data_IF_288395073840
#
_entry.id   IF_288395073840
#
_cell.length_a   1.000
_cell.length_b   1.000
_cell.length_c   1.000
_cell.angle_alpha   90.00
_cell.angle_beta   90.00
_cell.angle_gamma   90.00
#
_symmetry.space_group_name_H-M   'P 1'
#
loop_
_entity.id
_entity.type
_entity.pdbx_description
1 polymer ?
#
# COMPACT_ATOMS: atom_id res chain seq x y z
N UNK A 1 -159.87 60.45 53.50
CA UNK A 1 -160.47 61.28 53.93
C UNK A 1 -161.90 61.54 54.43
N UNK A 2 -162.78 60.18 54.61
CA UNK A 2 -164.06 60.83 54.76
C UNK A 2 -163.94 59.94 56.57
N UNK A 3 -163.01 59.00 57.06
CA UNK A 3 -162.61 58.98 58.91
C UNK A 3 -162.50 60.11 59.17
N UNK A 4 -161.69 61.28 59.27
CA UNK A 4 -161.37 62.04 59.74
C UNK A 4 -162.23 63.38 60.00
N UNK A 5 -163.82 63.70 59.44
CA UNK A 5 -164.82 64.42 59.76
C UNK A 5 -165.58 63.23 60.58
N UNK A 6 -165.51 61.98 60.39
CA UNK A 6 -166.82 61.40 61.55
C UNK A 6 -165.66 61.41 63.15
N UNK A 7 -164.70 61.63 63.06
CA UNK A 7 -163.40 61.56 64.16
C UNK A 7 -164.29 63.07 64.59
N UNK A 8 -163.53 63.94 63.94
CA UNK A 8 -163.85 65.17 64.40
C UNK A 8 -165.05 65.77 64.64
N UNK A 9 -166.30 65.35 64.27
CA UNK A 9 -167.69 65.56 64.46
C UNK A 9 -168.08 64.88 65.72
N UNK A 10 -167.28 63.59 66.50
CA UNK A 10 -167.55 62.82 67.85
C UNK A 10 -166.96 63.91 68.73
N UNK A 11 -165.71 63.89 68.58
CA UNK A 11 -164.88 64.85 69.84
C UNK A 11 -165.45 65.99 69.72
N UNK A 12 -165.96 66.48 68.69
CA UNK A 12 -167.12 68.02 69.35
C UNK A 12 -168.12 67.97 69.95
N UNK A 13 -169.16 66.97 69.62
CA UNK A 13 -170.40 66.15 69.90
C UNK A 13 -169.56 66.00 71.21
N UNK A 14 -168.92 65.02 72.51
CA UNK A 14 -168.23 64.91 73.13
C UNK A 14 -168.04 66.04 74.03
N UNK A 15 -167.14 66.92 73.29
CA UNK A 15 -166.38 68.67 73.65
C UNK A 15 -167.62 68.80 74.42
N UNK A 16 -168.58 69.25 73.84
CA UNK A 16 -169.17 69.61 74.23
C UNK A 16 -170.66 69.00 75.25
N UNK A 17 -170.57 67.99 75.43
CA UNK A 17 -171.20 67.26 76.54
C UNK A 17 -170.60 67.70 77.76
N UNK A 18 -169.37 66.95 77.64
CA UNK A 18 -168.01 67.33 78.62
C UNK A 18 -167.91 68.66 79.18
N UNK A 19 -167.65 69.97 78.54
CA UNK A 19 -168.08 70.93 78.41
C UNK A 19 -169.04 71.45 79.88
N UNK A 20 -170.41 70.81 79.32
CA UNK A 20 -171.46 70.96 80.23
C UNK A 20 -171.11 70.62 81.70
N UNK A 21 -171.08 69.21 81.64
CA UNK A 21 -171.10 68.71 83.11
C UNK A 21 -169.78 69.20 83.79
N UNK A 22 -168.73 69.64 82.89
CA UNK A 22 -167.73 70.31 83.59
C UNK A 22 -167.68 71.83 84.54
N UNK A 23 -168.64 72.60 83.89
CA UNK A 23 -169.85 73.72 84.35
C UNK A 23 -170.65 73.41 86.02
N UNK A 24 -171.21 72.26 85.36
CA UNK A 24 -171.82 72.07 86.72
C UNK A 24 -170.97 71.55 87.88
N UNK A 25 -169.91 71.06 87.64
CA UNK A 25 -169.33 70.66 88.41
C UNK A 25 -168.93 72.26 89.58
N UNK A 26 -168.11 72.69 88.63
CA UNK A 26 -167.31 73.71 89.50
C UNK A 26 -168.62 74.79 90.35
N UNK A 27 -169.75 74.54 89.51
CA UNK A 27 -171.27 75.47 90.44
C UNK A 27 -171.25 74.61 91.50
N UNK A 28 -171.76 73.60 91.87
CA UNK A 28 -171.53 72.61 93.08
C UNK A 28 -170.80 72.80 94.22
N UNK A 29 -169.43 72.69 93.50
CA UNK A 29 -168.37 73.11 94.47
C UNK A 29 -168.35 74.75 95.05
N UNK A 30 -168.92 75.92 94.33
CA UNK A 30 -169.10 76.83 94.66
C UNK A 30 -170.44 77.41 95.76
N UNK A 31 -171.12 76.61 95.48
CA UNK A 31 -172.23 76.44 96.70
C UNK A 31 -172.44 75.87 98.50
N UNK A 32 -171.05 74.65 97.65
CA UNK A 32 -171.03 73.70 99.53
C UNK A 32 -169.90 74.32 100.44
N UNK A 33 -169.58 75.68 99.99
CA UNK A 33 -168.63 76.34 100.96
C UNK A 33 -167.25 75.23 100.93
N UNK A 34 -166.95 74.27 100.07
CA UNK A 34 -165.80 73.15 100.02
C UNK A 34 -164.21 74.04 100.27
N UNK A 35 -163.55 73.83 101.22
CA UNK A 35 -161.82 74.33 101.21
C UNK A 35 -161.36 73.54 100.47
N UNK A 36 -160.57 73.51 99.72
CA UNK A 36 -159.59 72.37 99.03
C UNK A 36 -158.31 73.82 99.44
N UNK A 37 -157.37 72.57 100.67
CA UNK A 37 -155.76 73.63 100.81
C UNK A 37 -156.45 75.39 101.59
N UNK A 38 -157.28 74.95 102.70
CA UNK A 38 -157.60 76.66 102.97
C UNK A 38 -157.75 77.87 102.16
N UNK A 39 -158.06 77.20 101.10
CA UNK A 39 -158.50 78.61 99.67
C UNK A 39 -159.60 78.93 100.61
N UNK A 40 -160.13 80.19 99.89
CA UNK A 40 -161.56 81.29 99.94
C UNK A 40 -162.13 80.57 99.20
N UNK A 41 -163.21 79.68 99.58
CA UNK A 41 -164.75 79.13 98.54
C UNK A 41 -164.60 79.39 97.28
N UNK A 42 -164.67 80.68 96.92
CA UNK A 42 -164.49 80.86 95.80
C UNK A 42 -163.30 80.92 94.70
N UNK A 43 -162.47 80.54 94.82
CA UNK A 43 -161.44 80.08 94.30
C UNK A 43 -161.02 78.98 94.08
N UNK A 44 -161.21 77.71 95.14
CA UNK A 44 -161.58 76.20 94.76
C UNK A 44 -161.80 75.74 93.40
N UNK A 45 -163.21 76.72 93.38
CA UNK A 45 -164.02 76.20 91.83
C UNK A 45 -163.40 76.41 90.54
N UNK A 46 -162.64 77.33 90.89
CA UNK A 46 -161.91 77.87 89.30
C UNK A 46 -160.14 77.00 89.13
N UNK A 47 -159.79 76.21 90.26
CA UNK A 47 -158.46 75.01 90.26
C UNK A 47 -159.32 74.01 89.75
N UNK A 48 -160.11 73.39 90.01
CA UNK A 48 -161.00 72.40 89.79
C UNK A 48 -161.01 71.93 88.45
N UNK A 49 -161.57 73.68 87.52
CA UNK A 49 -162.43 73.64 86.08
C UNK A 49 -161.04 73.52 85.41
N UNK A 50 -159.69 74.38 85.92
CA UNK A 50 -158.29 73.87 84.88
C UNK A 50 -158.05 72.94 85.25
N UNK A 51 -157.78 71.83 86.04
CA UNK A 51 -157.64 70.59 86.07
C UNK A 51 -158.55 70.10 85.32
N UNK A 52 -159.51 70.16 84.99
CA UNK A 52 -160.75 69.40 84.10
C UNK A 52 -160.41 69.76 82.65
N UNK A 53 -160.07 70.47 82.41
CA UNK A 53 -159.65 71.53 81.10
C UNK A 53 -158.44 70.54 80.58
N UNK A 54 -157.60 70.41 81.45
CA UNK A 54 -156.24 69.84 81.01
C UNK A 54 -156.02 68.29 80.86
N UNK A 55 -157.22 67.82 81.65
CA UNK A 55 -157.35 66.23 81.42
C UNK A 55 -157.54 66.11 80.20
N UNK A 56 -158.78 66.89 79.60
CA UNK A 56 -159.58 66.79 78.19
C UNK A 56 -158.35 67.21 77.24
N UNK A 57 -157.74 67.91 77.43
CA UNK A 57 -156.57 67.81 76.00
C UNK A 57 -155.44 67.13 76.04
N UNK A 58 -154.92 66.38 77.60
CA UNK A 58 -153.95 65.70 77.70
C UNK A 58 -154.74 63.74 77.15
N UNK A 59 -155.77 63.90 77.23
CA UNK A 59 -156.85 62.92 76.57
C UNK A 59 -156.86 63.02 75.04
N UNK A 60 -157.10 64.22 74.56
CA UNK A 60 -157.21 64.38 72.82
C UNK A 60 -156.00 63.93 72.34
N UNK A 61 -154.95 64.34 72.80
CA UNK A 61 -153.66 63.85 72.33
C UNK A 61 -153.24 62.66 71.94
N UNK A 62 -153.09 62.00 73.60
CA UNK A 62 -153.21 60.24 73.87
C UNK A 62 -153.84 59.92 72.64
N UNK A 63 -154.85 59.86 72.34
CA UNK A 63 -156.16 59.64 71.30
C UNK A 63 -155.86 59.28 69.76
N UNK A 64 -155.41 61.08 69.43
CA UNK A 64 -154.37 61.29 68.51
C UNK A 64 -153.32 60.09 67.82
N UNK A 65 -152.19 59.58 68.95
CA UNK A 65 -151.27 59.12 69.27
C UNK A 65 -151.76 57.53 68.87
N UNK A 66 -152.41 57.45 69.43
CA UNK A 66 -153.17 55.89 70.09
C UNK A 66 -153.57 55.15 68.17
N UNK A 67 -154.25 56.28 67.62
CA UNK A 67 -155.51 55.82 66.29
C UNK A 67 -154.18 56.18 64.95
N UNK A 68 -153.43 56.86 65.13
CA UNK A 68 -152.37 56.88 63.71
C UNK A 68 -151.23 56.54 64.06
N UNK A 69 -151.09 55.43 63.25
CA UNK A 69 -149.33 54.86 62.84
C UNK A 69 -148.73 55.87 61.87
N UNK A 70 -149.29 56.54 61.03
CA UNK A 70 -148.48 57.10 60.71
C UNK A 70 -147.41 58.16 61.20
N UNK A 71 -148.56 58.52 61.95
CA UNK A 71 -148.10 60.49 63.14
C UNK A 71 -146.51 59.32 63.99
N UNK A 72 -146.90 58.00 64.32
CA UNK A 72 -145.99 57.74 64.99
C UNK A 72 -144.58 57.26 64.19
N UNK A 73 -144.55 56.92 62.95
CA UNK A 73 -143.37 56.56 62.30
C UNK A 73 -143.15 58.01 61.67
N UNK A 74 -143.63 58.95 60.90
CA UNK A 74 -142.95 60.29 60.64
C UNK A 74 -142.38 61.06 61.84
N UNK A 75 -142.39 60.92 63.38
CA UNK A 75 -141.98 61.41 64.09
C UNK A 75 -140.53 60.78 64.98
N UNK A 76 -140.20 59.51 64.56
CA UNK A 76 -139.94 58.72 65.19
C UNK A 76 -138.63 58.23 64.45
N UNK A 77 -138.56 58.03 62.88
CA UNK A 77 -137.83 56.95 62.48
C UNK A 77 -137.38 57.88 61.18
N UNK A 78 -137.22 59.00 61.08
CA UNK A 78 -136.40 60.38 60.10
C UNK A 78 -134.88 59.82 60.34
N UNK A 79 -134.22 60.15 61.77
CA UNK A 79 -132.76 59.95 61.54
C UNK A 79 -132.20 58.62 61.01
N UNK A 80 -132.26 57.21 61.48
CA UNK A 80 -132.27 56.13 60.94
C UNK A 80 -131.92 56.28 59.20
N UNK A 81 -132.89 56.68 58.80
CA UNK A 81 -132.93 56.66 57.12
C UNK A 81 -131.71 57.43 56.72
N UNK A 82 -131.21 58.67 56.87
CA UNK A 82 -130.48 59.15 56.93
C UNK A 82 -129.22 59.19 57.00
N UNK A 83 -128.89 58.88 58.01
CA UNK A 83 -127.71 57.69 58.58
C UNK A 83 -127.45 56.67 57.50
N UNK A 84 -128.28 56.06 57.25
CA UNK A 84 -128.09 54.71 56.31
C UNK A 84 -127.75 55.06 55.15
N UNK A 85 -128.36 55.90 54.64
CA UNK A 85 -128.08 56.78 53.42
C UNK A 85 -126.26 57.14 53.35
N UNK A 86 -126.02 58.03 54.50
CA UNK A 86 -124.79 58.39 54.55
C UNK A 86 -123.87 57.39 55.43
N UNK A 87 -123.94 56.25 55.39
CA UNK A 87 -123.22 55.08 55.30
C UNK A 87 -122.92 54.78 54.73
N UNK A 88 -123.72 54.35 53.39
CA UNK A 88 -123.86 53.64 51.89
C UNK A 88 -123.12 54.49 51.34
N UNK A 89 -123.02 55.61 51.16
CA UNK A 89 -122.42 56.91 50.31
C UNK A 89 -121.33 56.60 50.89
N UNK A 90 -120.80 56.32 51.79
CA UNK A 90 -119.22 56.48 52.42
C UNK A 90 -118.77 55.54 52.24
N UNK A 91 -119.01 53.95 52.37
CA UNK A 91 -118.85 52.37 51.77
C UNK A 91 -119.18 52.57 50.51
N UNK A 92 -119.52 53.29 49.43
CA UNK A 92 -118.66 53.45 48.19
C UNK A 92 -118.06 54.42 47.75
N UNK A 93 -117.69 55.21 48.74
CA UNK A 93 -116.58 56.12 48.39
C UNK A 93 -115.34 55.27 48.85
N UNK A 94 -115.77 54.32 50.09
CA UNK A 94 -114.60 53.96 50.55
C UNK A 94 -114.13 52.53 49.17
N UNK A 95 -115.52 51.65 48.81
CA UNK A 95 -114.76 51.03 47.92
C UNK A 95 -114.76 51.47 46.35
N UNK A 96 -114.62 52.53 45.96
CA UNK A 96 -114.19 53.12 45.21
C UNK A 96 -112.55 53.69 44.97
N UNK A 97 -112.04 54.34 46.17
CA UNK A 97 -111.21 54.47 46.78
C UNK A 97 -110.38 53.23 46.83
N UNK A 98 -110.69 52.02 47.60
CA UNK A 98 -109.74 50.33 47.42
C UNK A 98 -109.15 50.14 46.14
N UNK A 99 -110.58 50.35 44.96
CA UNK A 99 -110.37 49.83 43.45
C UNK A 99 -109.36 50.67 43.16
N UNK A 100 -109.55 52.16 43.03
CA UNK A 100 -108.50 53.11 42.56
C UNK A 100 -106.68 52.30 43.36
N UNK A 101 -106.86 52.02 44.55
CA UNK A 101 -105.82 52.05 45.28
C UNK A 101 -105.40 50.48 44.47
N UNK A 102 -105.98 49.42 44.53
CA UNK A 102 -105.59 48.07 43.90
C UNK A 102 -105.39 48.40 42.09
N UNK A 103 -106.11 48.88 41.87
CA UNK A 103 -105.80 49.33 40.27
C UNK A 103 -104.70 49.87 39.89
N UNK A 104 -103.87 51.23 41.11
CA UNK A 104 -102.70 51.40 41.29
C UNK A 104 -101.72 50.05 41.40
N UNK A 105 -101.95 49.55 42.62
CA UNK A 105 -100.79 48.50 43.02
C UNK A 105 -100.76 47.15 41.71
N UNK A 106 -101.68 46.70 41.31
CA UNK A 106 -101.92 46.22 40.27
C UNK A 106 -101.01 46.40 38.79
N UNK A 107 -101.07 47.98 38.35
CA UNK A 107 -100.47 48.62 37.55
C UNK A 107 -98.87 48.47 37.89
N UNK A 108 -98.55 48.95 38.92
CA UNK A 108 -97.27 49.00 39.69
C UNK A 108 -96.72 47.41 39.83
N UNK A 109 -97.31 46.84 40.22
CA UNK A 109 -96.69 45.19 40.02
C UNK A 109 -96.17 45.06 38.79
N UNK A 110 -97.28 45.07 37.84
CA UNK A 110 -97.03 44.21 36.51
C UNK A 110 -95.85 45.27 35.53
N UNK A 111 -95.88 46.61 36.05
CA UNK A 111 -94.67 47.48 35.73
C UNK A 111 -93.33 46.73 36.26
N UNK A 112 -93.22 46.83 37.58
CA UNK A 112 -92.60 45.97 37.83
C UNK A 112 -91.55 44.37 37.78
N UNK A 113 -92.88 43.81 37.30
CA UNK A 113 -92.94 42.66 36.73
C UNK A 113 -91.84 43.10 35.16
N UNK A 114 -92.29 43.85 34.77
CA UNK A 114 -91.88 44.15 33.12
C UNK A 114 -90.36 44.53 33.26
N UNK A 115 -90.01 45.23 34.29
CA UNK A 115 -88.62 46.02 34.48
C UNK A 115 -87.79 44.08 35.05
N UNK A 116 -88.70 43.62 35.68
CA UNK A 116 -87.99 42.56 36.03
C UNK A 116 -87.33 41.24 35.32
N UNK A 117 -88.24 41.10 34.13
CA UNK A 117 -87.92 40.19 32.82
C UNK A 117 -87.28 41.82 32.11
N UNK A 118 -87.60 42.57 31.69
CA UNK A 118 -86.65 43.27 30.82
C UNK A 118 -84.87 43.06 31.72
N UNK A 119 -84.63 43.08 32.69
CA UNK A 119 -83.30 43.12 33.84
C UNK A 119 -83.04 41.33 33.27
N UNK A 120 -83.51 40.75 33.54
CA UNK A 120 -83.67 39.20 33.65
C UNK A 120 -82.93 38.85 31.82
N UNK A 121 -83.47 39.48 31.05
CA UNK A 121 -83.06 39.26 29.74
C UNK A 121 -81.94 40.05 29.59
N UNK A 122 -81.81 41.48 29.58
CA UNK A 122 -80.58 42.23 30.04
C UNK A 122 -79.24 40.64 30.85
N UNK A 123 -79.77 40.57 31.96
CA UNK A 123 -77.90 39.43 32.16
C UNK A 123 -78.39 38.19 31.75
N UNK A 124 -79.15 37.78 30.97
CA UNK A 124 -79.31 36.62 30.12
C UNK A 124 -78.05 36.62 28.89
N UNK A 125 -78.46 37.85 28.26
CA UNK A 125 -77.51 38.65 27.24
C UNK A 125 -76.34 38.71 27.61
N UNK A 126 -75.99 39.30 28.74
CA UNK A 126 -74.39 39.67 29.39
C UNK A 126 -73.93 38.50 29.78
N UNK A 127 -74.62 37.15 30.25
CA UNK A 127 -74.04 35.79 30.53
C UNK A 127 -74.30 35.34 29.58
N UNK A 128 -74.48 35.16 28.39
CA UNK A 128 -74.18 34.28 26.95
C UNK A 128 -72.81 35.09 26.47
N UNK A 129 -72.57 36.43 26.73
CA UNK A 129 -71.40 37.07 26.19
C UNK A 129 -70.55 36.92 27.12
N UNK A 130 -70.34 36.57 28.23
CA UNK A 130 -69.81 36.13 29.28
C UNK A 130 -69.14 34.55 29.09
N UNK A 131 -70.21 33.95 28.96
CA UNK A 131 -69.83 32.60 28.52
C UNK A 131 -69.06 32.41 27.27
N UNK A 132 -69.15 33.19 26.06
CA UNK A 132 -68.42 32.70 24.46
C UNK A 132 -67.31 33.70 25.00
N UNK A 133 -67.35 34.72 25.50
CA UNK A 133 -66.13 34.89 26.24
C UNK A 133 -64.90 33.95 27.16
N UNK A 134 -65.41 33.60 27.78
CA UNK A 134 -64.82 32.27 28.40
C UNK A 134 -64.88 31.29 27.98
N UNK A 135 -65.59 30.95 26.61
CA UNK A 135 -64.86 29.61 25.87
C UNK A 135 -63.68 30.40 24.82
N UNK A 136 -64.17 31.50 24.50
CA UNK A 136 -63.13 32.11 23.16
C UNK A 136 -61.60 32.28 24.06
N UNK A 137 -61.41 32.45 25.36
CA UNK A 137 -60.15 32.74 26.67
C UNK A 137 -59.79 31.30 26.83
N UNK A 138 -60.25 30.10 26.98
CA UNK A 138 -60.07 29.38 27.48
C UNK A 138 -59.37 28.27 26.33
N UNK A 139 -60.34 28.98 24.68
CA UNK A 139 -59.62 27.64 23.31
C UNK A 139 -58.18 28.81 23.16
N UNK A 140 -57.88 30.04 23.57
CA UNK A 140 -56.79 30.53 23.44
C UNK A 140 -55.70 30.59 24.00
N UNK A 141 -56.27 30.15 25.60
CA UNK A 141 -55.17 29.50 26.46
C UNK A 141 -55.14 28.26 26.41
N UNK A 142 -55.81 27.37 25.80
CA UNK A 142 -55.36 26.06 25.15
C UNK A 142 -54.22 26.00 23.89
N UNK A 143 -54.70 27.02 22.67
CA UNK A 143 -53.56 27.34 21.84
C UNK A 143 -52.29 27.80 22.66
N UNK A 144 -52.22 28.52 23.21
CA UNK A 144 -51.45 28.90 23.59
C UNK A 144 -50.48 27.99 24.51
N UNK A 145 -50.61 27.25 25.48
CA UNK A 145 -50.11 26.05 26.37
C UNK A 145 -49.22 25.33 25.28
N UNK A 146 -50.30 24.92 23.99
CA UNK A 146 -49.66 23.91 22.90
C UNK A 146 -48.47 24.65 22.07
N UNK A 147 -48.56 25.96 22.23
CA UNK A 147 -47.65 26.50 21.36
C UNK A 147 -46.85 26.73 22.22
N UNK A 148 -46.44 27.24 23.84
CA UNK A 148 -45.29 27.04 24.53
C UNK A 148 -44.26 25.42 24.45
N UNK A 149 -45.60 24.56 24.73
CA UNK A 149 -44.98 23.16 24.70
C UNK A 149 -44.21 22.98 23.24
N UNK A 150 -44.68 23.24 22.70
CA UNK A 150 -44.24 23.04 20.93
C UNK A 150 -42.44 23.93 21.25
N UNK A 151 -42.66 24.97 21.96
CA UNK A 151 -41.28 26.17 21.33
C UNK A 151 -40.18 25.44 22.60
N UNK A 152 -40.80 25.26 23.37
CA UNK A 152 -40.49 24.09 24.75
C UNK A 152 -39.47 23.10 24.33
N UNK A 153 -40.15 22.21 23.44
CA UNK A 153 -39.66 20.93 22.67
C UNK A 153 -38.59 21.42 21.86
N UNK A 154 -39.01 22.57 21.12
CA UNK A 154 -37.77 23.05 19.61
C UNK A 154 -36.71 23.56 20.38
N UNK A 155 -36.68 24.16 22.00
CA UNK A 155 -35.78 24.96 22.18
C UNK A 155 -34.70 23.75 22.85
N UNK A 156 -35.36 22.76 23.68
CA UNK A 156 -34.38 21.75 23.70
C UNK A 156 -33.89 21.03 23.21
N UNK A 157 -34.28 20.47 21.99
CA UNK A 157 -33.52 19.73 20.60
C UNK A 157 -32.44 20.72 19.86
N UNK A 158 -32.82 22.15 20.10
CA UNK A 158 -31.52 22.92 20.04
C UNK A 158 -30.83 23.11 20.69
N UNK A 159 -30.85 23.12 22.29
CA UNK A 159 -29.88 22.85 23.30
C UNK A 159 -29.00 21.75 22.87
N UNK A 160 -29.67 20.48 23.15
CA UNK A 160 -28.95 19.02 22.60
C UNK A 160 -27.75 19.66 21.31
N UNK A 161 -28.68 19.61 19.87
CA UNK A 161 -27.64 19.91 18.83
C UNK A 161 -26.29 20.76 18.86
N UNK A 162 -26.90 22.16 19.95
CA UNK A 162 -25.91 23.20 19.99
C UNK A 162 -24.86 22.00 20.90
N UNK A 163 -24.97 21.20 21.79
CA UNK A 163 -24.30 20.56 22.91
C UNK A 163 -23.40 20.48 22.13
N UNK A 164 -24.24 18.79 21.35
CA UNK A 164 -22.90 18.01 20.12
C UNK A 164 -22.50 18.32 19.47
N UNK A 165 -22.91 19.69 18.79
CA UNK A 165 -21.44 20.40 17.91
C UNK A 165 -20.96 21.09 18.49
N UNK A 166 -20.90 21.40 19.93
CA UNK A 166 -19.81 21.94 20.55
C UNK A 166 -18.85 20.96 20.48
N UNK A 167 -19.09 19.03 21.00
CA UNK A 167 -18.53 18.60 21.42
C UNK A 167 -17.40 17.88 19.92
N UNK A 168 -18.24 17.98 18.52
CA UNK A 168 -17.45 17.73 17.79
C UNK A 168 -16.53 18.83 17.52
N UNK A 169 -16.63 19.99 17.93
CA UNK A 169 -15.92 20.71 17.05
C UNK A 169 -14.76 20.63 18.07
N UNK A 170 -14.98 20.49 19.37
CA UNK A 170 -13.77 20.54 20.06
C UNK A 170 -13.05 18.95 19.88
N UNK A 171 -13.87 17.74 19.57
CA UNK A 171 -13.17 16.98 18.71
C UNK A 171 -12.06 17.27 17.64
N UNK A 172 -12.84 17.86 16.33
CA UNK A 172 -11.69 18.46 16.05
C UNK A 172 -10.77 19.20 15.88
N UNK A 173 -10.87 20.25 16.76
CA UNK A 173 -9.51 21.32 17.19
C UNK A 173 -8.35 20.06 18.13
N UNK A 174 -8.93 19.14 18.28
CA UNK A 174 -7.77 18.03 18.82
C UNK A 174 -7.07 17.29 17.96
N UNK A 175 -8.49 17.01 16.86
CA UNK A 175 -7.31 16.09 15.56
C UNK A 175 -6.48 16.86 14.87
N UNK A 176 -7.04 18.55 14.70
CA UNK A 176 -6.26 19.34 14.04
C UNK A 176 -4.83 19.75 14.98
N UNK A 177 -5.08 19.70 16.23
CA UNK A 177 -3.89 20.10 16.90
C UNK A 177 -2.62 18.93 16.73
N UNK A 178 -3.69 17.95 16.92
CA UNK A 178 -2.42 16.00 16.89
C UNK A 178 -1.85 16.44 15.24
N UNK A 179 -2.30 16.56 14.31
CA UNK A 179 -1.90 16.09 12.73
C UNK A 179 -1.26 17.74 13.10
N UNK A 180 -1.26 18.92 13.05
CA UNK A 180 -0.44 19.86 13.23
C UNK A 180 1.13 19.29 13.93
N UNK A 181 1.21 18.40 14.87
CA UNK A 181 2.22 17.98 15.41
C UNK A 181 3.19 17.03 14.82
N UNK A 182 2.09 16.42 13.91
CA UNK A 182 2.78 15.10 13.45
C UNK A 182 3.37 15.84 11.73
N UNK A 183 2.62 16.94 11.34
CA UNK A 183 3.32 17.08 10.21
C UNK A 183 4.58 18.10 10.84
N UNK A 184 5.22 18.70 11.82
CA UNK A 184 5.75 19.61 12.46
C UNK A 184 7.17 18.66 13.07
N UNK A 185 6.39 16.93 13.10
CA UNK A 185 7.58 16.17 13.09
C UNK A 185 8.23 15.67 12.34
N UNK A 186 7.02 15.32 10.87
CA UNK A 186 7.66 14.94 9.76
C UNK A 186 8.44 16.02 9.33
N UNK A 187 8.75 17.18 8.70
CA UNK A 187 9.19 18.33 8.31
C UNK A 187 10.71 18.76 9.56
N UNK A 188 10.61 17.96 10.70
CA UNK A 188 11.72 18.01 11.26
C UNK A 188 12.59 16.39 10.45
N UNK A 189 11.70 15.69 10.48
CA UNK A 189 12.70 14.25 10.14
C UNK A 189 13.14 14.46 8.45
N UNK A 190 12.54 15.15 7.45
CA UNK A 190 12.69 15.71 6.15
C UNK A 190 13.75 16.69 6.13
N UNK A 191 14.00 17.60 6.98
CA UNK A 191 14.89 18.41 7.52
C UNK A 191 16.42 17.87 7.51
N UNK A 192 16.27 16.31 8.09
CA UNK A 192 17.20 15.56 8.40
C UNK A 192 17.80 14.52 7.96
N UNK A 193 16.72 14.46 7.13
CA UNK A 193 17.24 13.67 5.80
C UNK A 193 18.04 14.17 4.69
N UNK A 194 17.72 15.43 4.86
CA UNK A 194 18.25 16.47 3.38
C UNK A 194 19.42 16.32 3.98
N UNK A 195 19.53 16.87 5.14
CA UNK A 195 20.93 16.86 5.39
C UNK A 195 22.17 15.45 5.32
N UNK A 196 21.38 14.03 5.80
CA UNK A 196 21.95 13.44 5.48
C UNK A 196 22.45 13.20 3.99
N UNK A 197 21.31 13.10 3.41
CA UNK A 197 21.90 13.47 1.82
C UNK A 197 22.74 14.29 1.01
N UNK A 198 22.64 15.61 1.83
CA UNK A 198 23.71 16.19 1.07
C UNK A 198 24.97 15.89 1.51
N UNK A 199 25.26 15.66 2.69
CA UNK A 199 26.20 15.02 2.81
C UNK A 199 26.58 13.75 2.13
N UNK A 200 26.02 13.13 1.43
CA UNK A 200 26.32 11.67 1.25
C UNK A 200 26.85 12.08 -0.37
N UNK A 201 26.20 13.16 -0.93
CA UNK A 201 26.43 13.56 -2.04
C UNK A 201 27.69 13.65 -2.57
N UNK A 202 28.07 14.99 -0.87
CA UNK A 202 29.66 15.14 -1.04
C UNK A 202 30.79 14.25 -0.89
N UNK A 203 30.34 13.07 -0.27
CA UNK A 203 31.01 11.26 -0.16
C UNK A 203 31.14 10.95 -1.73
N UNK A 204 29.91 10.91 -2.12
CA UNK A 204 29.92 10.66 -3.15
C UNK A 204 30.96 11.26 -4.69
N UNK A 205 30.31 12.41 -4.26
CA UNK A 205 31.52 13.25 -5.23
C UNK A 205 32.80 12.94 -5.13
N UNK A 206 33.67 13.27 -3.78
CA UNK A 206 34.91 13.07 -3.34
C UNK A 206 35.67 11.57 -3.75
N UNK A 207 34.39 10.50 -3.43
CA UNK A 207 34.90 8.92 -4.39
C UNK A 207 34.75 9.04 -5.65
N UNK A 208 34.26 9.98 -6.25
CA UNK A 208 34.59 9.73 -7.61
C UNK A 208 35.66 10.14 -8.10
N UNK A 209 36.15 11.56 -7.77
CA UNK A 209 37.17 11.79 -7.87
C UNK A 209 38.16 11.13 -7.43
N UNK A 210 38.45 10.38 -6.18
CA UNK A 210 39.12 9.47 -6.03
C UNK A 210 39.36 8.46 -6.85
N UNK A 211 38.15 7.76 -7.73
CA UNK A 211 37.90 6.43 -8.60
C UNK A 211 38.68 7.68 -10.01
N UNK A 212 38.76 7.92 -10.30
CA UNK A 212 39.12 8.90 -11.27
C UNK A 212 40.75 9.02 -11.27
N UNK A 213 41.28 9.43 -10.14
CA UNK A 213 42.67 9.69 -9.88
C UNK A 213 43.00 8.21 -9.94
N UNK A 214 42.94 7.16 -9.44
CA UNK A 214 43.30 5.59 -9.03
C UNK A 214 43.24 5.51 -10.65
N UNK A 215 41.97 5.40 -11.39
CA UNK A 215 42.18 5.05 -12.91
C UNK A 215 43.01 5.53 -13.80
N UNK A 216 43.34 6.71 -13.50
CA UNK A 216 44.43 7.32 -14.39
C UNK A 216 46.05 7.06 -13.75
N UNK A 217 45.89 6.41 -12.22
CA UNK A 217 47.35 5.71 -11.47
C UNK A 217 47.35 4.28 -12.08
N UNK A 218 46.10 3.54 -12.59
CA UNK A 218 46.26 2.43 -12.84
C UNK A 218 46.58 2.37 -14.74
N UNK A 219 45.94 3.08 -15.99
CA UNK A 219 46.52 3.55 -16.61
C UNK A 219 48.40 3.61 -16.87
N UNK A 220 48.33 4.97 -16.22
CA UNK A 220 49.88 5.02 -16.03
C UNK A 220 51.14 3.49 -15.86
N UNK A 221 50.14 2.98 -14.69
CA UNK A 221 51.09 1.81 -13.96
C UNK A 221 51.07 0.96 -15.17
N UNK A 222 49.96 0.63 -15.95
CA UNK A 222 49.74 -0.10 -17.40
C UNK A 222 50.85 -0.24 -18.43
N UNK A 223 51.20 1.34 -18.52
CA UNK A 223 52.14 1.82 -19.31
C UNK A 223 53.43 1.51 -19.38
N UNK A 224 53.58 1.77 -17.94
CA UNK A 224 54.88 1.75 -17.27
C UNK A 224 55.46 -0.06 -17.42
N UNK A 225 54.25 -1.10 -17.37
CA UNK A 225 54.48 -2.51 -17.38
C UNK A 225 54.41 -2.78 -18.82
N UNK A 226 53.85 -2.23 -19.80
CA UNK A 226 53.97 -2.37 -21.52
C UNK A 226 55.78 -1.90 -21.80
N UNK A 227 55.88 -0.72 -21.10
CA UNK A 227 57.31 -0.07 -21.67
C UNK A 227 58.20 -1.28 -20.86
N UNK A 228 58.11 -1.35 -19.84
CA UNK A 228 58.89 -2.28 -19.17
C UNK A 228 58.74 -3.99 -19.89
N UNK A 229 58.05 -4.38 -20.15
CA UNK A 229 57.54 -5.70 -20.78
C UNK A 229 58.93 -5.48 -22.42
N UNK A 230 58.36 -4.09 -23.07
CA UNK A 230 59.14 -3.89 -24.18
C UNK A 230 60.54 -4.09 -24.06
N UNK A 231 61.32 -3.68 -22.81
CA UNK A 231 62.61 -3.52 -22.93
C UNK A 231 62.83 -4.91 -22.44
N UNK A 232 62.14 -5.37 -21.64
CA UNK A 232 62.76 -7.30 -21.12
C UNK A 232 62.71 -7.52 -22.58
N UNK A 233 61.66 -7.82 -23.70
CA UNK A 233 61.69 -8.12 -24.68
C UNK A 233 62.81 -8.01 -25.47
N UNK A 234 63.39 -6.87 -25.92
CA UNK A 234 64.48 -6.35 -26.62
C UNK A 234 65.74 -6.97 -25.70
N UNK A 235 66.15 -7.40 -24.61
CA UNK A 235 67.22 -7.80 -23.96
C UNK A 235 67.63 -9.11 -24.26
N UNK A 236 66.43 -9.78 -24.03
CA UNK A 236 66.42 -11.60 -24.29
C UNK A 236 66.26 -11.57 -26.22
N UNK A 237 66.18 -10.72 -26.79
CA UNK A 237 66.57 -10.76 -28.51
C UNK A 237 68.10 -10.74 -28.80
N UNK A 238 69.07 -11.54 -27.75
CA UNK A 238 69.91 -11.80 -28.33
C UNK A 238 69.89 -13.55 -28.57
N UNK A 239 70.03 -13.16 -30.27
CA UNK A 239 70.32 -14.21 -30.73
C UNK A 239 71.24 -15.82 -30.06
N UNK A 240 70.45 -16.48 -29.61
CA UNK A 240 71.01 -17.87 -28.78
C UNK A 240 72.28 -18.32 -30.35
N UNK A 241 73.50 -17.73 -30.20
CA UNK A 241 74.30 -18.85 -31.28
C UNK A 241 74.64 -19.68 -30.69
N UNK A 242 75.21 -20.57 -29.41
CA UNK A 242 75.22 -21.61 -29.14
C UNK A 242 74.31 -21.96 -28.23
N UNK A 243 74.03 -22.98 -28.03
CA UNK A 243 73.26 -23.64 -27.24
C UNK A 243 74.46 -24.71 -26.19
N UNK A 244 73.86 -24.53 -25.09
CA UNK A 244 74.67 -26.00 -23.62
C UNK A 244 74.29 -27.44 -25.04
N UNK A 245 75.64 -28.07 -24.79
CA UNK A 245 75.72 -29.17 -25.04
C UNK A 245 75.11 -29.76 -26.68
N UNK A 246 75.22 -28.29 -27.56
CA UNK A 246 75.31 -28.69 -28.70
C UNK A 246 76.75 -28.52 -29.49
N UNK A 247 76.70 -30.11 -30.29
CA UNK A 247 78.02 -30.09 -30.97
C UNK A 247 78.31 -29.61 -31.87
N UNK A 248 79.76 -28.63 -32.06
CA UNK A 248 80.27 -27.83 -32.48
C UNK A 248 80.88 -28.31 -34.04
N UNK A 249 81.91 -29.41 -33.67
CA UNK A 249 82.31 -30.35 -34.65
C UNK A 249 83.00 -31.25 -34.37
N UNK A 250 82.87 -32.33 -35.01
CA UNK A 250 82.92 -33.97 -35.16
C UNK A 250 84.37 -33.97 -35.87
N UNK A 251 85.31 -34.88 -35.67
CA UNK A 251 86.31 -35.21 -36.63
C UNK A 251 86.54 -36.47 -36.48
N UNK A 252 87.42 -37.19 -37.28
CA UNK A 252 87.79 -38.12 -37.59
C UNK A 252 89.29 -38.26 -37.69
N UNK A 253 90.17 -39.12 -36.96
CA UNK A 253 91.63 -39.01 -37.20
C UNK A 253 92.31 -40.22 -36.44
N UNK A 254 93.52 -40.55 -37.08
CA UNK A 254 94.56 -41.61 -36.59
C UNK A 254 95.74 -40.71 -36.64
N UNK A 255 96.38 -41.41 -35.78
CA UNK A 255 97.74 -40.43 -34.98
C UNK A 255 98.95 -41.53 -35.07
N UNK A 256 99.53 -41.81 -35.67
CA UNK A 256 100.49 -43.28 -35.02
C UNK A 256 101.82 -42.31 -34.26
N UNK A 257 102.27 -41.20 -34.26
CA UNK A 257 102.82 -40.29 -33.54
C UNK A 257 102.42 -39.36 -32.74
N UNK A 258 102.98 -38.78 -31.40
CA UNK A 258 102.46 -37.72 -30.81
C UNK A 258 102.28 -36.72 -31.61
N UNK A 259 103.45 -36.03 -32.30
CA UNK A 259 103.48 -34.87 -33.83
C UNK A 259 102.33 -34.75 -34.54
N UNK A 260 101.87 -36.40 -35.23
CA UNK A 260 100.45 -36.04 -35.82
C UNK A 260 99.43 -36.25 -34.76
N UNK A 261 99.38 -36.27 -33.73
CA UNK A 261 98.20 -36.25 -32.82
C UNK A 261 98.10 -34.52 -32.56
N UNK A 262 99.43 -33.79 -32.30
CA UNK A 262 99.24 -32.59 -32.15
C UNK A 262 98.98 -31.66 -33.37
N UNK A 263 99.22 -32.00 -34.04
CA UNK A 263 98.54 -31.82 -35.67
C UNK A 263 97.29 -32.03 -35.74
N UNK A 264 96.64 -32.70 -36.11
CA UNK A 264 95.23 -32.72 -35.77
C UNK A 264 94.10 -32.36 -34.66
N UNK A 265 94.57 -32.20 -33.52
CA UNK A 265 94.40 -31.77 -32.42
C UNK A 265 94.44 -29.82 -32.77
N UNK A 266 95.26 -29.47 -33.23
CA UNK A 266 95.62 -28.14 -33.65
C UNK A 266 95.05 -27.59 -34.83
N UNK A 267 94.48 -28.66 -35.86
CA UNK A 267 93.50 -28.19 -36.75
C UNK A 267 92.10 -28.20 -36.59
N UNK A 268 91.72 -29.22 -35.50
CA UNK A 268 90.24 -29.36 -35.30
C UNK A 268 89.95 -27.76 -34.20
N UNK A 269 90.98 -27.64 -32.96
CA UNK A 269 90.66 -26.65 -32.53
C UNK A 269 90.52 -25.59 -33.37
N UNK A 270 91.37 -25.47 -34.19
CA UNK A 270 91.49 -24.28 -35.26
C UNK A 270 89.91 -24.25 -35.99
N UNK A 271 89.56 -24.86 -36.66
CA UNK A 271 88.31 -24.66 -37.03
C UNK A 271 87.35 -24.69 -36.44
N UNK A 272 86.95 -25.29 -35.38
CA UNK A 272 86.04 -25.30 -34.11
C UNK A 272 85.91 -23.91 -33.81
N UNK A 273 87.56 -22.92 -33.22
CA UNK A 273 87.08 -21.63 -32.89
C UNK A 273 86.56 -20.28 -34.29
N UNK A 274 87.02 -21.34 -35.48
CA UNK A 274 86.35 -20.64 -36.95
C UNK A 274 84.22 -20.65 -36.44
N UNK A 275 83.78 -21.82 -36.53
CA UNK A 275 82.30 -22.20 -36.23
C UNK A 275 82.21 -21.51 -35.36
N UNK A 276 82.40 -21.46 -34.17
CA UNK A 276 81.92 -20.74 -32.93
C UNK A 276 82.12 -19.54 -33.07
N UNK A 277 83.15 -18.49 -33.68
CA UNK A 277 83.30 -17.36 -33.63
C UNK A 277 82.32 -17.07 -34.85
N UNK A 278 81.54 -17.47 -36.37
CA UNK A 278 81.29 -17.13 -36.88
C UNK A 278 79.77 -17.27 -36.38
N UNK A 279 79.40 -18.11 -35.76
CA UNK A 279 78.27 -18.20 -34.80
C UNK A 279 78.11 -17.02 -33.90
N UNK A 280 78.61 -16.65 -32.98
CA UNK A 280 79.01 -15.72 -32.18
C UNK A 280 78.57 -14.13 -32.98
N UNK A 281 79.71 -13.92 -33.43
CA UNK A 281 80.43 -12.63 -34.15
C UNK A 281 80.32 -12.61 -35.58
N UNK A 282 79.18 -12.69 -36.25
CA UNK A 282 79.43 -12.97 -37.78
C UNK A 282 79.49 -11.56 -37.91
N UNK A 283 80.65 -11.31 -39.46
CA UNK A 283 80.86 -10.65 -40.20
C UNK A 283 82.21 -9.56 -39.40
N UNK A 284 82.64 -10.20 -38.40
CA UNK A 284 84.14 -9.81 -37.90
C UNK A 284 85.06 -10.99 -37.94
N UNK A 285 86.54 -9.98 -38.36
CA UNK A 285 87.29 -10.68 -38.79
C UNK A 285 87.71 -12.41 -38.13
N UNK A 286 88.00 -13.03 -38.29
CA UNK A 286 88.66 -14.14 -37.18
C UNK A 286 90.23 -13.97 -36.89
N UNK A 287 90.33 -13.22 -35.83
CA UNK A 287 91.60 -13.41 -35.12
C UNK A 287 92.32 -13.47 -34.34
N UNK A 288 91.19 -14.24 -33.52
CA UNK A 288 91.45 -14.69 -32.14
C UNK A 288 91.34 -15.97 -31.89
N UNK A 289 91.95 -16.60 -30.12
CA UNK A 289 91.27 -17.96 -30.06
C UNK A 289 90.33 -17.41 -28.85
N UNK A 290 88.91 -18.09 -28.81
CA UNK A 290 88.04 -17.51 -28.26
C UNK A 290 87.69 -18.89 -26.80
N UNK A 291 87.78 -19.80 -27.75
CA UNK A 291 87.31 -21.91 -27.22
C UNK A 291 88.34 -21.30 -25.92
N UNK A 292 87.70 -21.55 -24.70
CA UNK A 292 88.18 -21.73 -23.48
C UNK A 292 88.44 -22.78 -23.10
N UNK A 293 89.31 -23.66 -23.40
CA UNK A 293 90.23 -24.79 -22.89
C UNK A 293 91.43 -25.15 -22.16
N UNK A 294 91.34 -26.74 -21.53
CA UNK A 294 92.41 -26.54 -20.21
C UNK A 294 93.52 -27.12 -20.95
N UNK A 295 94.60 -26.44 -20.60
CA UNK A 295 95.77 -27.02 -21.51
C UNK A 295 96.21 -28.81 -21.03
N UNK A 296 95.58 -29.07 -19.66
CA UNK A 296 95.24 -30.55 -19.48
C UNK A 296 94.88 -31.37 -20.67
N UNK A 297 93.69 -30.72 -20.41
CA UNK A 297 92.34 -31.38 -21.13
C UNK A 297 92.89 -31.61 -22.67
N UNK A 298 93.56 -30.45 -23.46
CA UNK A 298 94.10 -30.32 -25.10
C UNK A 298 95.48 -31.50 -24.58
N UNK A 299 96.77 -31.80 -23.69
CA UNK A 299 97.50 -32.77 -23.40
C UNK A 299 96.74 -34.28 -23.33
N UNK A 300 95.61 -34.15 -22.87
CA UNK A 300 95.46 -35.70 -22.53
C UNK A 300 94.28 -35.93 -23.72
N UNK A 301 94.22 -35.42 -24.87
CA UNK A 301 93.64 -35.62 -25.77
C UNK A 301 94.77 -36.03 -26.57
N UNK A 302 95.57 -35.63 -26.91
CA UNK A 302 97.09 -35.77 -27.82
C UNK A 302 97.32 -37.04 -27.10
N UNK A 303 97.56 -37.58 -26.26
CA UNK A 303 98.15 -38.46 -25.64
C UNK A 303 97.59 -39.52 -25.91
N UNK A 304 95.94 -39.46 -25.84
CA UNK A 304 94.57 -40.69 -26.27
C UNK A 304 94.54 -41.12 -27.70
N UNK A 305 94.81 -40.22 -28.24
CA UNK A 305 95.52 -39.89 -29.73
C UNK A 305 96.23 -40.98 -30.41
N UNK A 306 97.45 -40.57 -30.14
CA UNK A 306 98.75 -41.41 -30.30
C UNK A 306 99.38 -42.73 -29.58
N UNK A 307 98.20 -43.16 -30.47
CA UNK A 307 98.46 -44.60 -30.01
C UNK A 307 98.40 -46.07 -31.46
N UNK A 308 97.88 -44.96 -32.79
CA UNK A 308 97.86 -45.60 -33.84
C UNK A 308 96.61 -45.96 -34.33
N UNK A 309 95.79 -46.17 -33.66
CA UNK A 309 93.75 -46.07 -33.67
C UNK A 309 93.37 -45.22 -34.15
N UNK A 310 92.66 -45.38 -34.68
CA UNK A 310 91.16 -44.71 -34.83
C UNK A 310 90.38 -44.14 -34.18
N UNK A 311 90.19 -42.66 -33.81
CA UNK A 311 88.96 -42.24 -32.94
C UNK A 311 88.47 -41.39 -33.97
N UNK A 312 87.23 -40.86 -32.82
CA UNK A 312 86.32 -39.94 -33.29
C UNK A 312 86.48 -38.59 -32.20
N UNK A 313 86.91 -37.87 -32.54
CA UNK A 313 86.96 -36.52 -31.41
C UNK A 313 85.95 -35.53 -31.72
N UNK A 314 84.92 -35.33 -30.55
CA UNK A 314 84.13 -34.66 -30.56
C UNK A 314 83.98 -33.10 -29.74
N UNK A 315 83.79 -31.93 -30.28
CA UNK A 315 83.37 -30.76 -29.73
C UNK A 315 81.94 -30.21 -29.00
N UNK A 316 81.88 -30.36 -27.88
CA UNK A 316 80.90 -29.60 -27.24
C UNK A 316 80.80 -28.24 -26.90
N UNK A 317 79.45 -27.10 -27.03
CA UNK A 317 79.15 -26.22 -26.11
C UNK A 317 79.18 -26.43 -24.66
N UNK A 318 79.79 -25.76 -23.65
CA UNK A 318 79.45 -26.09 -22.14
C UNK A 318 78.54 -24.88 -21.84
N UNK A 319 77.88 -24.34 -22.54
CA UNK A 319 77.15 -23.36 -21.83
C UNK A 319 76.14 -22.54 -23.11
N UNK A 320 75.17 -21.73 -23.03
CA UNK A 320 74.32 -21.22 -23.87
C UNK A 320 75.49 -19.81 -24.11
N UNK A 321 75.61 -19.51 -25.76
CA UNK A 321 76.37 -18.63 -25.51
C UNK A 321 75.28 -17.45 -26.75
N UNK A 322 75.20 -16.26 -26.61
CA UNK A 322 74.67 -15.37 -27.44
C UNK A 322 75.43 -14.61 -28.37
N UNK A 323 74.58 -14.25 -29.48
CA UNK A 323 75.05 -13.22 -30.78
C UNK A 323 75.82 -12.21 -29.74
N UNK A 324 76.93 -12.11 -30.32
CA UNK A 324 77.74 -10.39 -30.06
C UNK A 324 77.85 -10.93 -28.41
N UNK A 325 78.37 -11.94 -27.87
CA UNK A 325 79.00 -12.10 -26.54
C UNK A 325 80.19 -11.22 -26.29
N UNK A 326 80.50 -10.52 -25.37
CA UNK A 326 80.89 -9.73 -24.93
C UNK A 326 82.34 -9.77 -24.93
N UNK A 327 83.12 -10.85 -24.33
CA UNK A 327 84.25 -11.45 -24.58
C UNK A 327 84.76 -11.94 -25.80
N UNK A 328 83.95 -12.33 -26.58
CA UNK A 328 84.32 -12.23 -28.24
C UNK A 328 84.57 -10.81 -28.70
N UNK A 329 83.44 -9.90 -28.37
CA UNK A 329 84.02 -8.71 -28.82
C UNK A 329 84.82 -7.67 -28.69
N UNK A 330 85.21 -7.83 -27.28
CA UNK A 330 85.82 -7.05 -26.67
C UNK A 330 87.34 -7.20 -26.50
N UNK A 331 87.37 -8.56 -27.35
CA UNK A 331 89.51 -8.86 -27.74
C UNK A 331 89.52 -9.17 -26.13
N UNK A 332 88.62 -10.14 -25.20
CA UNK A 332 89.25 -10.36 -23.95
C UNK A 332 89.63 -11.69 -23.94
N UNK A 333 90.03 -12.25 -22.57
CA UNK A 333 90.62 -13.72 -22.18
C UNK A 333 89.39 -14.72 -23.40
N UNK A 334 89.91 -15.94 -24.07
CA UNK A 334 88.96 -16.79 -24.03
C UNK A 334 88.05 -17.20 -23.07
N UNK A 335 87.00 -17.60 -23.54
CA UNK A 335 85.57 -17.22 -22.93
C UNK A 335 84.70 -18.64 -22.76
N UNK A 336 84.50 -19.06 -24.41
CA UNK A 336 83.86 -19.84 -24.77
C UNK A 336 84.21 -21.66 -24.38
N UNK A 337 83.46 -21.94 -23.34
CA UNK A 337 84.24 -23.00 -22.78
C UNK A 337 83.48 -23.93 -23.84
N UNK A 338 84.19 -25.31 -23.86
CA UNK A 338 83.60 -26.12 -24.76
C UNK A 338 84.00 -27.74 -23.63
N UNK A 339 83.51 -29.00 -24.04
CA UNK A 339 83.90 -29.97 -24.05
C UNK A 339 84.61 -30.96 -24.96
N UNK A 340 85.76 -32.07 -25.11
CA UNK A 340 86.43 -32.38 -25.87
C UNK A 340 85.62 -33.85 -25.34
N UNK A 341 85.29 -34.62 -25.88
CA UNK A 341 85.48 -36.22 -26.37
C UNK A 341 86.36 -36.91 -27.55
N UNK A 342 86.62 -37.81 -26.87
CA UNK A 342 87.62 -38.26 -27.87
C UNK A 342 87.03 -40.26 -27.53
N UNK A 343 86.55 -40.55 -28.57
CA UNK A 343 86.72 -42.25 -28.22
C UNK A 343 86.69 -42.81 -29.57
N UNK A 344 87.57 -44.32 -29.33
CA UNK A 344 88.15 -45.22 -30.78
C UNK A 344 86.88 -45.10 -31.34
N UNK A 345 86.84 -45.71 -32.71
CA UNK A 345 86.32 -46.10 -33.66
C UNK A 345 86.35 -46.75 -33.95
N UNK A 346 85.46 -48.01 -33.46
CA UNK A 346 85.05 -49.07 -33.39
C UNK A 346 84.15 -49.62 -34.30
N UNK A 347 84.15 -50.61 -35.08
CA UNK A 347 82.60 -51.49 -35.50
C UNK A 347 81.57 -51.57 -34.26
N UNK A 348 80.03 -50.96 -34.63
CA UNK A 348 79.27 -50.78 -33.78
C UNK A 348 78.32 -51.76 -34.28
N UNK A 349 77.82 -52.17 -35.59
CA UNK A 349 77.72 -52.97 -36.39
C UNK A 349 77.75 -53.32 -37.72
N UNK A 350 77.59 -55.01 -37.73
CA UNK A 350 78.15 -55.57 -38.61
C UNK A 350 76.76 -55.53 -40.03
N UNK A 351 77.55 -55.60 -41.38
CA UNK A 351 77.13 -54.98 -42.31
C UNK A 351 75.79 -56.07 -42.25
N UNK A 352 74.53 -56.39 -42.57
CA UNK A 352 73.26 -57.45 -42.15
C UNK A 352 72.82 -57.63 -40.64
N UNK A 353 73.72 -56.85 -39.98
CA UNK A 353 73.12 -56.77 -38.43
C UNK A 353 71.96 -55.72 -38.39
N UNK A 354 70.69 -56.23 -37.43
CA UNK A 354 69.42 -55.29 -37.25
C UNK A 354 69.36 -54.30 -36.02
N UNK A 355 69.57 -53.48 -36.34
CA UNK A 355 68.96 -52.04 -35.48
C UNK A 355 67.65 -52.18 -34.33
N UNK A 356 67.11 -52.44 -35.64
CA UNK A 356 65.52 -51.83 -34.56
C UNK A 356 64.42 -53.00 -35.40
N UNK A 357 63.31 -53.02 -34.56
CA UNK A 357 62.40 -53.97 -35.15
C UNK A 357 61.02 -52.91 -34.43
N UNK A 358 60.16 -53.11 -35.44
CA UNK A 358 58.51 -52.43 -34.87
C UNK A 358 57.68 -53.30 -35.51
N UNK A 359 56.81 -53.81 -34.56
CA UNK A 359 55.52 -54.31 -35.93
C UNK A 359 54.14 -53.91 -35.77
N UNK A 360 54.14 -54.34 -37.02
CA UNK A 360 52.96 -53.35 -37.85
C UNK A 360 51.73 -54.72 -37.96
N UNK A 361 50.79 -53.92 -37.09
CA UNK A 361 49.23 -54.83 -36.93
C UNK A 361 48.30 -55.39 -38.11
N UNK A 362 47.99 -56.66 -38.19
CA UNK A 362 47.37 -57.22 -39.17
C UNK A 362 46.33 -55.85 -39.79
N UNK A 363 46.63 -55.74 -41.63
CA UNK A 363 45.63 -55.12 -42.23
C UNK A 363 44.28 -54.73 -41.79
N UNK A 364 43.01 -53.97 -42.28
CA UNK A 364 43.81 -52.93 -43.60
C UNK A 364 45.16 -52.08 -42.38
N UNK A 365 46.20 -51.77 -43.56
CA UNK A 365 46.91 -51.00 -43.14
C UNK A 365 46.32 -49.21 -43.80
N UNK A 366 46.34 -48.65 -43.08
CA UNK A 366 46.19 -46.89 -43.56
C UNK A 366 47.33 -46.43 -43.92
N UNK A 367 47.74 -45.43 -45.07
CA UNK A 367 48.89 -44.94 -45.02
C UNK A 367 49.41 -43.87 -44.06
N UNK A 368 48.75 -43.17 -43.11
CA UNK A 368 49.12 -42.57 -42.34
C UNK A 368 49.86 -43.35 -41.43
N UNK A 369 49.18 -44.60 -40.93
CA UNK A 369 49.90 -45.72 -39.68
C UNK A 369 50.80 -46.47 -40.00
N UNK A 370 51.50 -45.98 -41.96
CA UNK A 370 52.54 -46.94 -42.27
C UNK A 370 53.72 -45.94 -42.47
N UNK A 371 53.39 -44.41 -42.11
CA UNK A 371 54.31 -43.88 -41.93
C UNK A 371 54.25 -43.72 -40.88
N UNK A 372 53.87 -43.73 -39.89
CA UNK A 372 53.83 -43.05 -38.40
C UNK A 372 54.33 -44.71 -37.82
N UNK A 373 54.31 -45.81 -38.01
CA UNK A 373 55.48 -47.12 -38.09
C UNK A 373 56.73 -46.89 -38.58
N UNK A 374 56.65 -46.32 -39.58
CA UNK A 374 58.33 -46.29 -40.22
C UNK A 374 59.07 -45.00 -39.51
N UNK A 375 58.18 -43.97 -39.20
CA UNK A 375 58.67 -42.69 -38.23
C UNK A 375 59.19 -43.59 -36.90
N UNK A 376 58.64 -44.20 -36.39
CA UNK A 376 58.38 -45.15 -35.12
C UNK A 376 60.13 -45.70 -35.14
N UNK A 377 60.23 -46.24 -36.13
CA UNK A 377 60.86 -47.63 -36.39
C UNK A 377 62.45 -47.10 -36.55
N UNK A 378 62.76 -45.69 -37.64
CA UNK A 378 63.29 -44.57 -38.00
C UNK A 378 64.32 -44.14 -36.31
N UNK A 379 63.17 -43.41 -35.62
CA UNK A 379 63.66 -43.14 -34.04
C UNK A 379 64.13 -43.95 -33.68
N UNK A 380 63.56 -45.61 -33.20
CA UNK A 380 64.13 -46.57 -32.43
C UNK A 380 65.25 -46.67 -33.44
N UNK A 381 66.31 -46.55 -34.19
CA UNK A 381 67.00 -46.95 -35.16
C UNK A 381 67.88 -45.93 -34.36
N UNK A 382 67.94 -44.77 -34.73
CA UNK A 382 68.63 -43.56 -34.33
C UNK A 382 68.76 -43.62 -32.81
N UNK A 383 67.79 -43.69 -31.99
CA UNK A 383 68.03 -44.43 -30.68
C UNK A 383 68.82 -45.25 -29.95
N UNK A 384 68.78 -46.08 -31.01
CA UNK A 384 69.45 -48.03 -30.30
C UNK A 384 71.34 -47.44 -30.82
N UNK A 385 71.32 -46.94 -32.47
CA UNK A 385 72.70 -46.50 -32.85
C UNK A 385 73.34 -45.69 -31.83
N UNK A 386 72.50 -44.51 -31.49
CA UNK A 386 72.97 -43.65 -30.42
C UNK A 386 73.45 -44.45 -28.71
N UNK A 387 72.05 -45.32 -28.16
CA UNK A 387 72.73 -45.70 -26.97
C UNK A 387 74.20 -46.58 -27.27
N UNK A 388 74.53 -47.60 -28.66
CA UNK A 388 75.24 -48.53 -28.48
C UNK A 388 76.65 -47.75 -28.65
N UNK A 389 76.58 -46.08 -29.08
CA UNK A 389 77.89 -45.51 -29.15
C UNK A 389 78.30 -44.90 -30.73
N UNK A 390 76.86 -45.26 -31.58
CA UNK A 390 76.98 -44.33 -33.04
C UNK A 390 76.98 -42.83 -32.80
N UNK A 391 78.17 -41.93 -32.98
CA UNK A 391 77.91 -40.71 -33.53
C UNK A 391 76.96 -40.20 -34.26
N UNK A 392 76.03 -39.83 -34.16
CA UNK A 392 75.01 -38.97 -35.68
C UNK A 392 75.40 -37.76 -35.59
N UNK A 393 75.96 -37.80 -36.61
CA UNK A 393 75.87 -35.73 -36.94
C UNK A 393 74.66 -35.43 -38.39
N UNK A 394 74.02 -35.64 -37.60
CA UNK A 394 72.22 -35.10 -38.72
C UNK A 394 72.21 -35.80 -40.03
N UNK A 395 72.35 -37.10 -40.24
CA UNK A 395 70.77 -37.78 -40.85
C UNK A 395 71.32 -39.26 -40.54
N UNK A 396 70.26 -40.32 -40.25
CA UNK A 396 70.09 -41.52 -40.75
C UNK A 396 69.45 -41.66 -42.27
N UNK A 397 70.60 -42.70 -43.37
CA UNK A 397 70.35 -43.05 -44.24
C UNK A 397 69.76 -44.38 -44.81
N UNK A 398 68.72 -43.90 -45.21
CA UNK A 398 68.24 -45.68 -45.99
C UNK A 398 68.54 -45.54 -47.41
N UNK A 399 68.76 -46.67 -47.09
CA UNK A 399 69.56 -47.79 -48.77
C UNK A 399 70.23 -46.51 -49.35
N UNK A 400 70.12 -46.06 -50.85
CA UNK A 400 70.15 -44.44 -51.73
C UNK A 400 69.83 -43.56 -51.36
N UNK A 401 69.23 -43.03 -49.75
CA UNK A 401 69.06 -41.71 -49.53
C UNK A 401 68.02 -41.03 -50.25
N UNK A 402 67.10 -42.02 -50.92
CA UNK A 402 66.23 -41.64 -52.44
C UNK A 402 64.63 -41.86 -51.23
N UNK A 403 63.78 -41.04 -51.43
CA UNK A 403 62.34 -40.75 -51.19
C UNK A 403 61.87 -42.16 -52.00
N UNK A 404 62.33 -41.96 -53.30
CA UNK A 404 61.38 -43.14 -54.14
C UNK A 404 61.72 -44.42 -53.60
N UNK A 405 62.67 -44.95 -53.33
CA UNK A 405 63.23 -46.61 -52.62
C UNK A 405 62.10 -46.61 -51.40
N UNK A 406 62.09 -45.69 -50.11
CA UNK A 406 61.01 -45.62 -49.53
C UNK A 406 59.61 -46.01 -49.34
N UNK A 407 59.10 -45.13 -50.63
CA UNK A 407 57.59 -45.33 -50.93
C UNK A 407 57.51 -46.39 -51.87
N UNK A 408 58.34 -47.15 -52.22
CA UNK A 408 58.20 -48.04 -53.61
C UNK A 408 58.05 -49.18 -52.15
N UNK A 409 58.89 -49.25 -50.96
CA UNK A 409 58.81 -49.96 -50.39
C UNK A 409 57.35 -50.17 -49.12
N UNK A 410 57.36 -48.97 -48.87
CA UNK A 410 56.08 -49.00 -48.27
C UNK A 410 54.67 -49.52 -48.65
N UNK A 411 54.49 -49.39 -50.15
CA UNK A 411 53.59 -49.78 -51.51
C UNK A 411 53.60 -51.13 -51.50
N UNK A 412 55.29 -51.53 -51.64
CA UNK A 412 55.38 -52.97 -51.33
C UNK A 412 54.35 -53.90 -50.02
N UNK A 413 54.59 -53.25 -49.33
CA UNK A 413 54.26 -53.74 -47.79
C UNK A 413 52.71 -53.92 -47.62
N UNK A 414 52.18 -52.89 -48.03
CA UNK A 414 50.91 -52.66 -47.89
C UNK A 414 49.97 -53.40 -49.21
N UNK A 415 50.30 -53.71 -50.18
CA UNK A 415 49.76 -54.76 -51.02
C UNK A 415 50.08 -55.87 -50.72
N UNK A 416 51.12 -56.49 -49.81
CA UNK A 416 51.57 -57.82 -49.28
C UNK A 416 49.87 -58.09 -48.49
N UNK A 417 49.43 -57.32 -47.54
CA UNK A 417 47.89 -57.20 -46.94
C UNK A 417 48.48 -58.34 -45.87
N UNK A 418 49.84 -58.27 -45.47
CA UNK A 418 50.58 -59.46 -44.11
C UNK A 418 50.52 -58.45 -43.32
N UNK A 419 50.45 -58.88 -42.21
CA UNK A 419 50.77 -58.65 -40.63
C UNK A 419 52.35 -59.07 -40.72
N UNK A 420 53.47 -57.55 -40.24
CA UNK A 420 54.81 -58.03 -40.67
C UNK A 420 55.82 -57.00 -40.05
N UNK A 421 56.88 -57.54 -39.54
CA UNK A 421 58.06 -56.57 -38.37
C UNK A 421 58.70 -56.20 -39.71
N UNK A 422 58.75 -54.91 -39.43
CA UNK A 422 59.70 -53.66 -39.86
C UNK A 422 60.77 -53.68 -39.30
N UNK A 423 61.90 -53.73 -39.89
CA UNK A 423 63.14 -54.11 -39.22
C UNK A 423 64.12 -52.98 -40.15
N UNK A 424 65.33 -52.23 -39.18
CA UNK A 424 65.86 -51.90 -40.03
C UNK A 424 67.68 -52.47 -39.46
N UNK A 425 67.96 -52.72 -40.66
CA UNK A 425 69.51 -53.49 -40.84
C UNK A 425 70.54 -52.94 -41.21
N UNK A 426 71.63 -52.91 -40.98
CA UNK A 426 72.55 -52.75 -41.42
C UNK A 426 73.17 -52.47 -42.79
N UNK A 427 73.11 -51.66 -43.33
CA UNK A 427 73.36 -51.59 -45.09
C UNK A 427 74.96 -52.16 -45.25
N UNK A 428 75.78 -51.28 -44.28
CA UNK A 428 77.05 -51.60 -44.72
C UNK A 428 77.86 -51.92 -43.10
N UNK A 429 79.38 -51.80 -43.00
CA UNK A 429 79.08 -51.84 -41.32
C UNK A 429 79.15 -51.06 -40.97
N UNK A 430 78.90 -50.28 -39.57
CA UNK A 430 78.51 -48.96 -39.08
C UNK A 430 79.41 -48.78 -37.90
N UNK A 431 80.03 -47.93 -37.29
CA UNK A 431 81.19 -47.64 -36.85
C UNK A 431 80.79 -46.28 -35.86
N UNK A 432 81.65 -46.45 -34.74
CA UNK A 432 80.97 -44.86 -33.71
C UNK A 432 81.48 -43.87 -34.54
N UNK A 433 81.73 -43.64 -35.64
CA UNK A 433 81.72 -42.07 -36.31
C UNK A 433 80.52 -42.09 -37.33
N UNK A 434 79.84 -43.36 -37.91
CA UNK A 434 78.45 -43.53 -38.98
C UNK A 434 79.42 -42.90 -39.59
N UNK A 435 78.34 -42.87 -41.10
CA UNK A 435 77.10 -43.02 -41.15
C UNK A 435 76.44 -43.78 -40.86
N UNK A 436 75.29 -43.88 -40.08
CA UNK A 436 73.91 -44.79 -39.90
C UNK A 436 73.48 -44.92 -40.96
N UNK A 437 74.28 -46.14 -42.11
CA UNK A 437 73.36 -46.52 -42.77
C UNK A 437 72.87 -48.18 -42.87
N UNK A 438 70.79 -47.94 -43.42
CA UNK A 438 70.34 -49.02 -43.31
C UNK A 438 69.64 -49.61 -44.80
N UNK A 439 69.35 -50.68 -44.54
CA UNK A 439 68.03 -51.18 -45.33
C UNK A 439 66.72 -51.57 -44.45
N UNK A 440 65.67 -51.01 -45.12
CA UNK A 440 64.43 -51.47 -44.82
C UNK A 440 63.98 -52.85 -44.86
N UNK A 441 63.50 -53.64 -44.22
CA UNK A 441 63.52 -55.27 -44.24
C UNK A 441 61.52 -55.42 -43.81
N UNK A 442 60.86 -56.13 -44.31
CA UNK A 442 59.57 -56.48 -43.84
C UNK A 442 59.94 -57.81 -43.73
N UNK A 443 59.91 -58.56 -42.47
CA UNK A 443 59.96 -59.61 -42.17
C UNK A 443 58.88 -60.62 -41.72
N UNK A 444 58.06 -61.50 -42.09
CA UNK A 444 57.39 -62.53 -41.73
C UNK A 444 57.71 -63.92 -40.77
N UNK A 445 57.85 -64.38 -39.64
CA UNK A 445 58.24 -65.97 -39.21
C UNK A 445 59.83 -65.81 -39.41
N UNK A 446 60.15 -65.03 -38.89
CA UNK A 446 61.92 -64.85 -39.88
C UNK A 446 62.21 -64.63 -41.34
N UNK A 447 61.43 -64.76 -42.12
CA UNK A 447 61.58 -64.68 -43.78
C UNK A 447 61.59 -63.20 -44.02
N UNK A 448 62.44 -62.54 -44.95
CA UNK A 448 62.31 -61.49 -45.81
C UNK A 448 61.45 -61.62 -46.47
N UNK A 449 60.37 -60.95 -46.58
CA UNK A 449 59.26 -60.81 -47.99
C UNK A 449 59.90 -59.27 -49.19
N UNK A 450 59.90 -58.27 -48.27
CA UNK A 450 60.40 -56.95 -49.02
C UNK A 450 62.15 -56.87 -48.34
N UNK A 451 62.68 -55.83 -49.05
CA UNK A 451 63.81 -55.02 -48.38
C UNK A 451 63.94 -53.62 -49.51
N UNK A 452 64.54 -53.28 -49.01
CA UNK A 452 64.99 -52.17 -49.70
C UNK A 452 66.56 -52.38 -50.16
N UNK A 453 66.64 -52.55 -51.27
CA UNK A 453 68.45 -53.46 -51.41
C UNK A 453 68.88 -52.37 -52.80
N UNK A 454 70.17 -52.21 -52.74
CA UNK A 454 70.76 -51.74 -54.03
C UNK A 454 71.07 -52.73 -55.14
N UNK A 455 70.32 -53.15 -55.94
CA UNK A 455 70.74 -53.96 -57.01
C UNK A 455 69.68 -54.72 -57.22
N UNK A 456 69.02 -55.30 -58.46
CA UNK A 456 68.23 -56.15 -58.92
C UNK A 456 68.34 -57.60 -59.48
N UNK A 457 68.07 -58.55 -58.81
CA UNK A 457 68.41 -60.31 -59.29
C UNK A 457 67.17 -60.77 -60.31
N UNK A 458 67.77 -60.29 -61.05
CA UNK A 458 66.66 -61.02 -62.42
C UNK A 458 67.62 -62.64 -62.38
N UNK A 459 66.41 -63.48 -62.02
CA UNK A 459 66.93 -64.97 -62.23
C UNK A 459 65.45 -64.62 -63.48
N UNK A 460 66.24 -64.18 -65.47
CA UNK A 460 65.55 -65.11 -65.85
C UNK A 460 65.54 -66.58 -66.24
N UNK A 461 64.52 -66.93 -66.52
CA UNK A 461 64.28 -68.25 -67.00
C UNK A 461 64.38 -68.60 -68.67
N UNK A 462 65.67 -69.01 -68.99
CA UNK A 462 66.22 -69.38 -70.36
C UNK A 462 65.27 -70.73 -71.01
N UNK A 463 64.00 -70.23 -71.77
CA UNK A 463 63.56 -71.09 -72.63
C UNK A 463 63.10 -70.46 -73.54
N UNK A 464 62.82 -70.60 -74.61
CA UNK A 464 61.97 -70.35 -76.34
C UNK A 464 62.71 -68.66 -76.65
N UNK A 465 63.63 -69.21 -77.66
CA UNK A 465 63.95 -68.67 -78.88
C UNK A 465 63.49 -69.52 -80.21
N UNK A 466 62.49 -68.82 -81.28
CA UNK A 466 62.67 -69.59 -82.55
C UNK A 466 63.21 -68.29 -83.11
N UNK A 467 63.44 -68.53 -84.06
CA UNK A 467 64.13 -67.62 -85.20
C UNK A 467 63.53 -66.82 -86.15
N UNK A 468 63.59 -65.82 -86.14
CA UNK A 468 63.48 -65.75 -87.87
C UNK A 468 64.16 -64.79 -88.76
N UNK A 469 64.50 -64.91 -90.05
CA UNK A 469 65.85 -65.44 -90.72
C UNK A 469 65.23 -63.44 -91.58
N UNK A 470 66.73 -63.36 -92.48
CA UNK A 470 66.41 -62.30 -93.52
C UNK A 470 66.26 -60.91 -93.65
N UNK A 471 67.41 -60.24 -93.42
CA UNK A 471 68.03 -59.61 -94.63
C UNK A 471 69.11 -58.83 -94.31
#
# INVERSE_FOLDING_TARGET
MVSGYVLIFAVLMLGGVIATLGDRIGMRVGKARLSLFNLRPRQTATVVSIATGSIISASTLALLFGVSSQLRTGVFELGRIQDDLASAEADLAEAQSTQENVEADLEAATDERQRALGRLQEVNESLNRAVEQQESTESELRQTLGQLDTVSQQAETLRQSTATLRVERDRLLQQQATISSQIAQRDQQIAQLDQQIAQRDQQIAQREQLLESLEAQQDFLEQQVAALQTQYQGLFRGNIALNRNQEILTGQGRAETRAQAEEFVTEFLQEANRIVFRAIAPGTPIDQQILLIGNREVEALIERLATGEDYVVRLLSAANYITGEPCVLQQGEPCIQVFIDATPNQQIYAQGERLATVALDPPPFEDRQLVERLNLLLAATQFRARQDGVVIDDNLQVADNRSETILNFLEAVQQSGQAVDLQAIAAADIFTAGPVQINLAAVRDGQTLFQTSVTPTWLENESDRPGFDGR
#
